data_IF_116015838733
#
_entry.id   IF_116015838733
#
_cell.length_a   1.000
_cell.length_b   1.000
_cell.length_c   1.000
_cell.angle_alpha   90.00
_cell.angle_beta   90.00
_cell.angle_gamma   90.00
#
_symmetry.space_group_name_H-M   'P 1'
#
loop_
_entity.id
_entity.type
_entity.pdbx_description
1 polymer ?
#
# COMPACT_ATOMS: atom_id res chain seq x y z
N UNK A 1 -23.86 17.09 -0.37
CA UNK A 1 -23.81 18.12 0.89
C UNK A 1 -22.08 17.80 1.43
N UNK A 2 -21.71 18.89 2.01
CA UNK A 2 -20.89 18.40 2.23
C UNK A 2 -20.17 18.20 3.90
N UNK A 3 -18.86 18.14 4.12
CA UNK A 3 -18.94 17.40 5.32
C UNK A 3 -19.73 18.60 6.53
N UNK A 4 -19.02 19.60 6.53
CA UNK A 4 -19.56 20.74 7.66
C UNK A 4 -21.23 20.96 7.23
N UNK A 5 -21.77 20.78 6.11
CA UNK A 5 -23.78 20.83 6.11
C UNK A 5 -24.14 19.62 6.41
N UNK A 6 -23.43 18.29 6.42
CA UNK A 6 -23.90 17.47 6.75
C UNK A 6 -23.63 16.52 8.90
N UNK A 7 -22.59 16.82 8.80
CA UNK A 7 -22.25 17.45 10.40
C UNK A 7 -23.77 18.20 11.29
N UNK A 8 -23.74 19.13 10.86
CA UNK A 8 -25.17 20.06 10.94
C UNK A 8 -26.24 19.56 11.16
N UNK A 9 -26.73 18.81 9.84
CA UNK A 9 -27.74 17.78 9.50
C UNK A 9 -28.00 16.74 11.21
N UNK A 10 -26.98 16.05 11.34
CA UNK A 10 -26.57 15.48 12.06
C UNK A 10 -27.11 16.06 13.61
N UNK A 11 -25.96 17.13 13.77
CA UNK A 11 -26.57 17.99 14.93
C UNK A 11 -27.80 18.64 15.39
N UNK A 12 -29.04 18.41 13.92
CA UNK A 12 -30.22 19.20 13.86
C UNK A 12 -31.05 17.95 14.40
N UNK A 13 -30.40 16.59 14.17
CA UNK A 13 -31.58 15.54 14.15
C UNK A 13 -30.93 15.02 15.46
N UNK A 14 -29.92 15.30 16.34
CA UNK A 14 -29.86 14.84 17.74
C UNK A 14 -30.70 16.03 18.76
N UNK A 15 -30.29 17.10 17.70
CA UNK A 15 -31.39 18.41 19.09
C UNK A 15 -32.68 17.94 19.23
N UNK A 16 -33.55 17.33 18.03
CA UNK A 16 -34.98 17.23 18.09
C UNK A 16 -34.63 15.63 18.62
N UNK A 17 -34.21 14.82 19.04
CA UNK A 17 -34.60 13.39 19.71
C UNK A 17 -35.21 13.80 20.91
N UNK A 18 -35.57 13.10 21.86
CA UNK A 18 -35.98 13.14 23.15
C UNK A 18 -34.51 12.45 23.79
N UNK A 19 -34.80 13.23 24.34
CA UNK A 19 -33.88 13.06 25.70
C UNK A 19 -33.59 11.75 26.48
N UNK A 20 -34.69 10.64 26.36
CA UNK A 20 -34.70 9.38 27.26
C UNK A 20 -33.73 8.74 26.12
N UNK A 21 -34.10 9.12 24.65
CA UNK A 21 -33.74 8.62 23.82
C UNK A 21 -31.91 8.73 22.97
N UNK A 22 -31.39 9.72 23.40
CA UNK A 22 -30.61 10.24 22.86
C UNK A 22 -29.23 9.36 23.50
N UNK A 23 -29.28 9.02 24.78
CA UNK A 23 -27.86 7.90 24.60
C UNK A 23 -27.81 6.72 24.04
N UNK A 24 -28.71 6.22 23.91
CA UNK A 24 -29.49 4.95 23.13
C UNK A 24 -28.82 5.34 21.55
N UNK A 25 -28.95 6.55 20.75
CA UNK A 25 -29.12 6.89 19.53
C UNK A 25 -27.33 7.32 19.29
N UNK A 26 -26.83 8.04 20.52
CA UNK A 26 -25.32 8.18 20.31
C UNK A 26 -24.58 6.87 20.65
N UNK A 27 -24.69 5.78 21.22
CA UNK A 27 -24.43 4.55 21.36
C UNK A 27 -24.38 3.83 19.72
N UNK A 28 -25.44 3.85 19.35
CA UNK A 28 -25.93 3.54 17.99
C UNK A 28 -24.95 3.99 16.84
N UNK A 29 -24.95 5.16 17.58
CA UNK A 29 -24.65 6.35 16.32
C UNK A 29 -22.50 5.30 16.32
N UNK A 30 -22.23 5.03 17.10
CA UNK A 30 -20.49 4.95 17.63
C UNK A 30 -20.28 3.39 17.55
N UNK A 31 -21.13 2.52 17.38
CA UNK A 31 -20.93 0.99 17.42
C UNK A 31 -22.06 0.08 16.29
N UNK A 32 -22.89 1.00 15.62
CA UNK A 32 -23.56 0.01 14.92
C UNK A 32 -22.91 -0.07 13.50
N UNK A 33 -22.91 -1.06 13.09
CA UNK A 33 -22.65 -1.69 11.54
C UNK A 33 -23.47 -1.24 10.84
N UNK A 34 -24.95 -0.80 11.11
CA UNK A 34 -25.56 -0.38 10.12
C UNK A 34 -25.70 1.05 9.38
N UNK A 35 -24.20 1.51 9.66
CA UNK A 35 -23.37 2.82 8.81
C UNK A 35 -22.66 2.49 8.08
N UNK A 36 -21.34 1.20 7.90
CA UNK A 36 -20.71 0.07 6.99
C UNK A 36 -21.41 0.03 5.68
N UNK A 37 -22.75 0.28 5.95
CA UNK A 37 -23.57 0.06 4.78
C UNK A 37 -23.53 1.01 3.69
N UNK A 38 -23.35 2.16 4.24
CA UNK A 38 -23.09 3.23 3.51
C UNK A 38 -21.66 3.53 2.80
N UNK A 39 -20.31 3.00 3.23
CA UNK A 39 -19.17 2.86 3.40
C UNK A 39 -18.90 0.91 2.23
N UNK A 40 -20.16 0.95 1.40
CA UNK A 40 -19.71 0.13 0.50
C UNK A 40 -19.68 0.35 -0.73
N UNK A 41 -18.15 0.01 -0.90
CA UNK A 41 -17.16 0.55 -1.93
C UNK A 41 -16.97 -0.15 -3.12
N UNK A 42 -17.91 0.19 -4.33
CA UNK A 42 -17.91 -0.81 -5.46
C UNK A 42 -16.40 -0.67 -6.38
N UNK A 43 -15.50 0.58 -5.70
CA UNK A 43 -14.42 0.76 -6.31
C UNK A 43 -13.04 -0.72 -5.18
N UNK A 44 -13.47 -1.02 -4.01
CA UNK A 44 -13.07 -2.33 -2.99
C UNK A 44 -13.80 -3.98 -4.05
N UNK A 45 -14.40 -3.80 -4.64
CA UNK A 45 -15.44 -5.02 -4.83
C UNK A 45 -14.10 -5.17 -6.22
N UNK A 46 -13.96 -4.32 -6.70
CA UNK A 46 -13.45 -4.38 -8.46
C UNK A 46 -11.96 -4.41 -7.55
N UNK A 47 -10.71 -4.13 -6.64
CA UNK A 47 -9.91 -4.22 -6.09
C UNK A 47 -9.71 -5.56 -5.99
N UNK A 48 -10.42 -6.07 -5.13
CA UNK A 48 -10.85 -7.54 -4.50
C UNK A 48 -11.36 -8.50 -5.83
N UNK A 49 -11.67 -8.63 -7.10
CA UNK A 49 -11.87 -8.90 -8.05
C UNK A 49 -10.72 -9.10 -8.73
N UNK A 50 -9.67 -8.17 -9.07
CA UNK A 50 -8.11 -8.23 -9.71
C UNK A 50 -7.48 -9.14 -8.42
N UNK A 51 -7.50 -9.06 -6.92
CA UNK A 51 -6.69 -9.90 -6.38
C UNK A 51 -7.37 -11.26 -6.53
N UNK A 52 -8.40 -11.42 -6.94
CA UNK A 52 -8.94 -13.22 -7.37
C UNK A 52 -8.13 -13.25 -8.43
N UNK A 53 -8.11 -12.72 -9.51
CA UNK A 53 -7.37 -12.96 -11.09
C UNK A 53 -5.97 -13.31 -10.75
N UNK A 54 -5.52 -12.26 -9.54
CA UNK A 54 -4.05 -12.18 -10.06
C UNK A 54 -3.86 -13.82 -9.34
N UNK A 55 -4.48 -14.28 -7.69
CA UNK A 55 -3.98 -15.40 -6.98
C UNK A 55 -4.39 -16.87 -8.29
N UNK A 56 -5.40 -16.42 -9.07
CA UNK A 56 -5.06 -17.62 -10.16
C UNK A 56 -4.15 -17.27 -10.81
N UNK A 57 -3.14 -16.86 -11.03
CA UNK A 57 -1.94 -16.73 -12.30
C UNK A 57 -0.72 -16.72 -11.28
N UNK A 58 -1.06 -16.93 -9.86
CA UNK A 58 0.28 -16.99 -8.86
C UNK A 58 0.10 -17.81 -8.10
N UNK A 59 1.51 -18.54 -7.06
CA UNK A 59 1.72 -19.04 -6.32
C UNK A 59 1.14 -18.36 -5.00
N UNK A 60 1.00 -19.60 -3.71
CA UNK A 60 0.09 -18.91 -2.85
C UNK A 60 0.93 -18.27 -1.96
N UNK A 61 2.64 -17.82 -2.22
CA UNK A 61 3.05 -16.71 -2.03
C UNK A 61 3.44 -15.31 -2.74
N UNK A 62 2.72 -15.60 -3.88
CA UNK A 62 2.79 -14.38 -4.73
C UNK A 62 4.20 -14.20 -5.57
N UNK A 63 5.07 -14.98 -4.65
CA UNK A 63 6.48 -14.34 -5.34
C UNK A 63 6.95 -14.43 -6.63
N UNK A 64 7.25 -14.53 -7.29
CA UNK A 64 8.35 -14.62 -8.76
C UNK A 64 9.23 -15.45 -8.91
N UNK A 65 9.38 -16.95 -9.17
CA UNK A 65 10.90 -17.76 -9.16
C UNK A 65 11.70 -16.26 -9.94
N UNK A 66 11.64 -15.58 -10.30
CA UNK A 66 12.80 -14.49 -10.32
C UNK A 66 12.83 -13.61 -9.77
N UNK A 67 12.68 -13.76 -8.46
CA UNK A 67 12.77 -13.20 -7.42
C UNK A 67 13.85 -13.10 -6.41
N UNK A 68 15.20 -14.27 -6.92
CA UNK A 68 15.68 -14.56 -5.83
C UNK A 68 16.37 -14.31 -4.52
N UNK A 69 16.43 -12.97 -4.89
CA UNK A 69 17.35 -12.35 -3.73
C UNK A 69 15.96 -12.25 -2.52
N UNK A 70 14.83 -11.60 -2.87
CA UNK A 70 13.24 -11.62 -2.14
C UNK A 70 13.64 -13.20 -1.03
N UNK A 71 13.25 -14.27 -2.22
CA UNK A 71 13.23 -15.37 -1.49
C UNK A 71 14.50 -15.89 -0.53
N UNK A 72 15.27 -15.42 -1.17
CA UNK A 72 16.78 -15.58 0.11
C UNK A 72 16.75 -14.92 1.17
N UNK A 73 16.44 -13.21 1.43
CA UNK A 73 16.86 -12.78 2.53
C UNK A 73 15.11 -13.08 3.57
N UNK A 74 14.16 -13.14 2.95
CA UNK A 74 13.03 -13.72 3.83
C UNK A 74 13.56 -15.28 4.34
N UNK A 75 13.99 -16.49 3.91
CA UNK A 75 14.58 -17.09 4.29
C UNK A 75 15.33 -17.24 5.00
N UNK A 76 16.65 -16.05 5.27
CA UNK A 76 17.56 -15.78 6.50
C UNK A 76 17.26 -15.18 7.45
N UNK A 77 15.62 -14.69 7.61
CA UNK A 77 15.45 -14.12 8.64
C UNK A 77 15.65 -15.36 10.26
N UNK A 78 15.93 -14.48 10.46
CA UNK A 78 15.92 -14.99 12.16
C UNK A 78 15.08 -15.76 12.95
N UNK A 79 13.80 -15.46 12.65
CA UNK A 79 12.77 -15.87 12.85
C UNK A 79 11.98 -16.45 11.56
N UNK A 80 10.96 -17.52 12.29
CA UNK A 80 10.31 -18.10 10.70
C UNK A 80 9.67 -16.77 9.87
N UNK A 81 9.81 -16.43 9.00
CA UNK A 81 8.89 -15.81 8.45
C UNK A 81 8.60 -16.06 6.91
N UNK A 82 6.76 -15.96 6.34
CA UNK A 82 6.20 -16.36 4.97
C UNK A 82 6.13 -15.45 3.98
N UNK A 83 6.08 -14.69 3.33
CA UNK A 83 5.34 -14.08 2.49
C UNK A 83 4.09 -13.85 2.48
N UNK A 84 2.85 -13.71 2.24
CA UNK A 84 1.77 -13.20 2.41
C UNK A 84 1.57 -11.27 1.46
N UNK A 85 0.99 -11.62 0.25
CA UNK A 85 0.92 -10.19 -0.37
C UNK A 85 -0.30 -9.96 0.32
N UNK A 86 -0.45 -8.40 1.02
CA UNK A 86 -1.35 -7.83 1.71
C UNK A 86 -2.59 -7.44 0.54
N UNK A 87 -2.31 -7.29 -0.83
CA UNK A 87 -3.26 -6.70 -1.86
C UNK A 87 -3.90 -8.21 -2.34
N UNK A 88 -3.28 -8.95 -2.09
CA UNK A 88 -4.11 -10.37 -2.85
C UNK A 88 -5.04 -11.09 -1.63
N UNK A 89 -4.76 -10.91 -0.03
CA UNK A 89 -4.89 -11.62 0.68
C UNK A 89 -5.34 -10.68 1.86
N UNK A 90 -6.62 -10.58 2.10
CA UNK A 90 -7.00 -9.71 3.37
C UNK A 90 -6.93 -10.95 4.66
N UNK A 91 -7.26 -10.29 5.73
CA UNK A 91 -7.11 -11.57 6.99
C UNK A 91 -8.29 -12.85 6.77
N UNK A 92 -9.63 -12.02 6.40
CA UNK A 92 -10.66 -13.31 6.42
C UNK A 92 -9.80 -14.55 5.16
N UNK A 93 -9.17 -13.92 4.27
CA UNK A 93 -8.84 -14.65 2.99
C UNK A 93 -7.83 -15.45 3.95
N UNK A 94 -7.00 -14.90 4.80
CA UNK A 94 -5.70 -15.88 5.23
C UNK A 94 -6.31 -17.14 6.50
N UNK A 95 -7.55 -16.39 6.93
CA UNK A 95 -8.09 -17.32 8.05
C UNK A 95 -8.80 -18.53 7.19
N UNK A 96 -9.63 -18.12 6.05
CA UNK A 96 -9.95 -19.58 5.11
C UNK A 96 -8.71 -20.23 4.95
N UNK A 97 -7.62 -20.06 4.58
CA UNK A 97 -6.57 -20.47 4.06
C UNK A 97 -5.84 -21.47 5.02
N UNK A 98 -5.75 -20.69 6.37
CA UNK A 98 -5.31 -21.49 7.62
C UNK A 98 -5.93 -22.65 7.97
N UNK A 99 -7.53 -22.28 8.06
CA UNK A 99 -8.59 -23.37 8.03
C UNK A 99 -8.58 -24.41 7.09
N UNK A 100 -8.29 -24.23 5.97
CA UNK A 100 -8.17 -25.18 5.07
C UNK A 100 -7.16 -26.06 4.77
N UNK A 101 -6.08 -25.97 5.54
CA UNK A 101 -4.73 -26.26 5.94
C UNK A 101 -3.49 -25.99 4.61
N UNK A 102 -3.77 -25.48 4.03
CA UNK A 102 -3.33 -24.43 3.23
C UNK A 102 -2.39 -23.62 3.51
N UNK A 103 -2.47 -22.77 4.63
CA UNK A 103 -1.32 -21.59 5.39
C UNK A 103 -1.58 -22.11 6.90
N UNK A 104 -0.29 -21.79 7.63
CA UNK A 104 -0.74 -22.07 9.17
C UNK A 104 -0.22 -20.38 9.50
N UNK A 105 -0.28 -19.72 10.46
CA UNK A 105 -0.30 -18.45 11.40
C UNK A 105 1.16 -19.02 12.25
N UNK A 106 1.37 -20.27 12.02
CA UNK A 106 1.95 -20.35 13.64
C UNK A 106 2.58 -21.73 12.73
N UNK A 107 4.43 -21.90 13.72
CA UNK A 107 5.16 -23.23 13.15
C UNK A 107 5.54 -24.12 14.92
N UNK A 108 5.92 -24.74 14.34
CA UNK A 108 6.30 -25.82 15.40
C UNK A 108 7.56 -25.62 16.53
N UNK A 109 7.65 -25.17 17.06
CA UNK A 109 8.51 -25.35 17.81
C UNK A 109 9.73 -27.00 18.38
N UNK A 110 8.89 -27.77 18.32
CA UNK A 110 9.35 -29.34 18.59
C UNK A 110 8.17 -29.98 17.58
N UNK A 111 8.89 -30.88 16.23
CA UNK A 111 7.97 -31.61 15.38
C UNK A 111 7.11 -32.45 15.90
N UNK A 112 5.94 -32.57 15.62
CA UNK A 112 5.22 -33.73 16.43
C UNK A 112 5.03 -32.38 17.67
N UNK A 113 4.81 -32.13 18.49
CA UNK A 113 4.82 -31.35 19.65
C UNK A 113 3.14 -30.26 18.87
N UNK A 114 2.72 -29.97 20.35
CA UNK A 114 1.37 -29.09 20.26
C UNK A 114 2.27 -27.35 20.71
N UNK A 115 3.46 -27.43 20.83
CA UNK A 115 4.28 -26.30 20.75
C UNK A 115 4.61 -25.49 19.91
N UNK A 116 4.17 -24.25 20.26
CA UNK A 116 3.77 -23.36 18.49
C UNK A 116 4.00 -22.29 18.98
N UNK A 117 4.95 -21.03 18.24
CA UNK A 117 5.28 -20.03 18.01
C UNK A 117 4.59 -19.24 16.83
N UNK A 118 4.55 -18.10 16.74
CA UNK A 118 3.72 -17.41 15.08
C UNK A 118 5.17 -17.19 14.31
N UNK A 119 3.94 -17.23 12.71
CA UNK A 119 5.43 -17.03 11.61
C UNK A 119 4.73 -15.67 11.67
N UNK A 120 6.14 -15.05 11.51
CA UNK A 120 6.29 -13.33 10.77
C UNK A 120 5.72 -13.37 9.32
N UNK A 121 4.59 -12.42 9.19
CA UNK A 121 3.99 -12.21 7.69
C UNK A 121 5.05 -11.47 7.23
N UNK A 122 5.52 -11.16 6.07
CA UNK A 122 5.92 -9.79 4.93
C UNK A 122 4.59 -9.71 4.15
N UNK A 123 4.68 -8.60 3.46
CA UNK A 123 4.40 -8.11 2.33
C UNK A 123 5.15 -6.90 1.67
N UNK A 124 5.77 -7.18 0.33
CA UNK A 124 5.90 -6.07 -0.69
C UNK A 124 4.46 -4.87 -1.64
N UNK A 125 3.18 -5.31 -0.69
CA UNK A 125 2.28 -4.32 -2.13
C UNK A 125 1.42 -3.91 -0.72
N UNK A 126 0.68 -2.92 -1.02
CA UNK A 126 -0.13 -2.37 -0.20
C UNK A 126 -1.27 -3.12 -0.18
N UNK A 127 -2.42 -3.29 0.96
CA UNK A 127 -3.15 -3.45 1.18
C UNK A 127 -4.93 -2.85 0.36
N UNK A 128 -5.95 -3.26 0.20
CA UNK A 128 -6.75 -2.16 -0.29
C UNK A 128 -6.97 -0.84 1.10
N UNK A 129 -6.90 -1.54 1.81
CA UNK A 129 -7.23 -0.32 2.89
C UNK A 129 -6.38 0.75 3.20
N UNK A 130 -5.33 0.69 2.80
CA UNK A 130 -3.76 1.02 2.71
C UNK A 130 -3.91 1.70 1.55
N UNK A 131 -4.26 1.28 0.47
CA UNK A 131 -4.71 2.26 -0.83
C UNK A 131 -5.51 3.00 -0.94
N UNK A 132 -6.81 2.75 -0.06
CA UNK A 132 -7.78 3.51 -0.15
C UNK A 132 -7.48 5.08 0.59
N UNK A 133 -6.67 4.53 1.90
CA UNK A 133 -6.30 5.66 2.53
C UNK A 133 -5.03 6.67 2.07
N UNK A 134 -4.08 5.74 1.30
CA UNK A 134 -3.51 6.59 0.68
C UNK A 134 -4.15 7.84 -0.52
N UNK A 135 -4.98 7.10 -1.00
CA UNK A 135 -5.57 8.13 -2.07
C UNK A 135 -6.41 9.17 -1.71
N UNK A 136 -7.51 8.68 -0.80
CA UNK A 136 -8.21 9.32 -0.19
C UNK A 136 -8.03 10.62 1.05
N UNK A 137 -7.08 9.95 1.61
CA UNK A 137 -6.99 10.73 3.08
C UNK A 137 -5.06 11.20 2.89
N UNK A 138 -4.14 10.51 2.40
CA UNK A 138 -2.72 10.81 2.39
C UNK A 138 -2.70 12.10 1.06
N UNK A 139 -2.72 11.55 0.05
CA UNK A 139 -2.50 12.14 -1.46
C UNK A 139 -3.44 13.48 -1.49
N UNK A 140 -3.05 14.30 -1.92
CA UNK A 140 -4.45 15.55 -2.48
C UNK A 140 -5.63 14.81 -3.77
N UNK A 141 -6.07 16.46 -4.21
CA UNK A 141 -6.06 15.93 -5.59
C UNK A 141 -5.60 15.67 -6.72
N UNK A 142 -5.42 14.90 -7.62
CA UNK A 142 -4.14 14.59 -8.22
C UNK A 142 -5.01 14.79 -9.38
N UNK A 143 -5.78 15.40 -9.86
CA UNK A 143 -6.21 16.04 -10.99
C UNK A 143 -5.35 16.49 -12.29
N UNK A 144 -4.77 15.76 -13.68
CA UNK A 144 -4.10 16.54 -14.26
C UNK A 144 -2.42 16.26 -13.62
N UNK A 145 -2.32 15.95 -12.66
CA UNK A 145 -1.22 15.04 -12.36
C UNK A 145 -0.59 13.51 -12.87
N UNK A 146 0.85 13.71 -12.28
CA UNK A 146 1.44 12.26 -12.77
C UNK A 146 1.74 11.74 -11.28
N UNK A 147 1.73 9.87 -11.22
CA UNK A 147 2.08 9.44 -10.01
C UNK A 147 2.68 8.67 -10.89
N UNK A 148 4.18 8.14 -9.76
CA UNK A 148 4.81 7.05 -10.44
C UNK A 148 5.17 6.02 -9.48
N UNK A 149 4.99 4.65 -9.42
CA UNK A 149 5.06 3.87 -8.68
C UNK A 149 6.22 2.74 -8.63
N UNK A 150 7.19 3.00 -7.82
CA UNK A 150 8.33 2.37 -8.17
C UNK A 150 8.42 1.28 -7.40
N UNK A 151 9.28 -0.01 -8.55
CA UNK A 151 8.96 -1.52 -8.02
C UNK A 151 7.27 -1.74 -7.82
N UNK A 152 6.57 -1.82 -9.02
CA UNK A 152 5.16 -1.80 -8.57
C UNK A 152 4.95 -3.51 -8.74
N UNK A 153 5.53 -4.35 -8.77
CA UNK A 153 4.90 -5.75 -8.62
C UNK A 153 3.53 -5.92 -9.31
N UNK A 154 2.50 -6.32 -8.60
CA UNK A 154 1.11 -6.83 -8.94
C UNK A 154 0.68 -5.66 -9.62
N UNK A 155 0.86 -4.47 -9.53
CA UNK A 155 0.53 -3.12 -9.57
C UNK A 155 -0.28 -2.58 -8.77
N UNK A 156 -0.84 -2.80 -7.06
CA UNK A 156 -1.90 -2.79 -6.66
C UNK A 156 -2.24 -0.94 -6.46
N UNK A 157 -0.59 0.08 -6.29
CA UNK A 157 -1.04 1.22 -6.42
C UNK A 157 -1.61 2.06 -7.33
N UNK A 158 -1.28 1.34 -8.65
CA UNK A 158 -1.87 1.54 -9.93
C UNK A 158 -3.44 1.49 -10.07
N UNK A 159 -3.95 0.62 -9.64
CA UNK A 159 -5.33 -0.41 -9.53
C UNK A 159 -5.70 0.85 -8.77
N UNK A 160 -5.55 1.22 -7.39
CA UNK A 160 -5.83 1.89 -6.07
C UNK A 160 -5.92 3.32 -6.81
N UNK A 161 -4.72 3.88 -7.18
CA UNK A 161 -4.80 5.43 -7.83
C UNK A 161 -5.67 5.55 -8.97
N UNK A 162 -6.30 4.67 -10.19
CA UNK A 162 -6.93 4.62 -10.81
C UNK A 162 -8.65 4.46 -10.49
N UNK A 163 -8.54 3.61 -9.26
CA UNK A 163 -10.13 3.89 -8.93
C UNK A 163 -10.78 4.71 -7.82
N UNK A 164 -9.39 5.16 -6.84
CA UNK A 164 -9.66 6.34 -5.52
C UNK A 164 -9.38 7.60 -6.19
N UNK A 165 -8.21 8.00 -7.21
CA UNK A 165 -7.46 8.87 -7.66
C UNK A 165 -7.98 9.40 -8.94
N UNK A 166 -7.69 10.73 -9.25
CA UNK A 166 -8.02 11.38 -10.23
C UNK A 166 -7.08 11.99 -11.19
N UNK A 167 -5.61 11.05 -10.83
CA UNK A 167 -4.43 11.08 -11.88
C UNK A 167 -4.74 11.25 -13.46
N UNK A 168 -3.87 11.97 -13.54
CA UNK A 168 -4.13 12.14 -15.09
C UNK A 168 -3.12 10.64 -15.75
N UNK A 169 -2.28 10.72 -14.99
CA UNK A 169 -1.45 9.36 -15.62
C UNK A 169 -0.84 8.68 -14.40
N UNK A 170 -0.72 7.17 -14.33
CA UNK A 170 -0.53 6.34 -13.72
C UNK A 170 0.73 5.39 -14.08
N UNK A 171 1.97 5.51 -13.86
CA UNK A 171 3.00 4.87 -14.72
C UNK A 171 3.63 4.19 -13.44
N UNK A 172 3.37 2.62 -13.27
CA UNK A 172 4.49 1.64 -12.71
C UNK A 172 5.69 1.57 -13.52
N UNK A 173 6.74 1.37 -12.92
CA UNK A 173 7.97 0.68 -12.98
C UNK A 173 8.35 0.04 -12.67
N UNK A 174 9.00 -1.46 -12.77
CA UNK A 174 8.88 -2.45 -12.78
C UNK A 174 10.16 -3.26 -13.17
N UNK A 175 11.27 -3.77 -12.71
CA UNK A 175 12.36 -4.52 -13.71
C UNK A 175 11.45 -6.08 -13.71
N UNK A 176 11.12 -6.63 -13.10
CA UNK A 176 10.60 -7.99 -13.56
C UNK A 176 9.03 -7.93 -14.33
N UNK A 177 9.83 -8.72 -15.51
CA UNK A 177 9.29 -8.80 -16.85
C UNK A 177 7.87 -9.55 -16.31
N UNK A 178 8.24 -10.78 -15.60
CA UNK A 178 6.63 -11.37 -15.44
C UNK A 178 5.69 -10.64 -14.51
N UNK A 179 6.10 -9.95 -13.48
CA UNK A 179 4.49 -8.75 -13.29
C UNK A 179 4.31 -7.78 -13.95
N UNK A 180 5.51 -7.22 -15.11
CA UNK A 180 4.92 -6.13 -16.19
C UNK A 180 4.04 -6.84 -16.64
N UNK A 181 3.97 -8.24 -17.31
CA UNK A 181 2.96 -8.75 -18.04
C UNK A 181 1.54 -9.31 -17.44
N UNK A 182 1.89 -9.70 -15.96
CA UNK A 182 0.80 -9.57 -15.53
C UNK A 182 0.03 -8.47 -15.18
N UNK A 183 0.36 -7.27 -14.64
CA UNK A 183 0.20 -5.64 -14.93
C UNK A 183 -0.78 -5.54 -16.01
N UNK A 184 -0.06 -5.70 -17.42
CA UNK A 184 -0.47 -5.45 -18.45
C UNK A 184 -1.82 -5.97 -19.21
N UNK A 185 -1.77 -7.42 -18.58
CA UNK A 185 -3.38 -8.56 -18.68
C UNK A 185 -4.58 -7.48 -17.63
N UNK A 186 -4.57 -7.37 -16.53
CA UNK A 186 -4.53 -6.58 -15.61
C UNK A 186 -5.42 -5.53 -15.80
N UNK A 187 -4.61 -4.62 -16.39
CA UNK A 187 -5.10 -3.15 -16.69
C UNK A 187 -5.57 -3.07 -17.82
N UNK A 188 -5.69 -4.07 -19.15
CA UNK A 188 -6.18 -4.26 -20.39
C UNK A 188 -7.50 -4.89 -20.03
N UNK A 189 -7.54 -5.84 -19.02
CA UNK A 189 -8.87 -6.73 -18.77
C UNK A 189 -9.62 -6.14 -18.05
N UNK A 190 -8.95 -5.18 -17.33
CA UNK A 190 -10.22 -3.73 -16.34
C UNK A 190 -10.78 -2.27 -17.20
N UNK A 191 -9.88 -1.96 -18.33
CA UNK A 191 -9.84 -0.88 -19.31
C UNK A 191 -9.46 0.15 -18.90
N UNK A 192 -8.45 -0.14 -18.11
CA UNK A 192 -7.16 1.21 -17.06
C UNK A 192 -6.44 1.52 -18.29
N UNK A 193 -6.48 1.21 -19.16
CA UNK A 193 -5.11 1.80 -20.39
C UNK A 193 -5.14 2.87 -20.63
N UNK A 194 -6.30 4.21 -20.38
CA UNK A 194 -6.72 5.13 -20.38
C UNK A 194 -5.78 6.36 -19.55
N UNK A 195 -5.65 5.91 -18.49
CA UNK A 195 -4.22 6.20 -17.40
C UNK A 195 -3.37 5.65 -17.18
N UNK A 196 -3.51 4.59 -16.89
CA UNK A 196 -2.49 3.65 -16.06
C UNK A 196 -1.78 2.89 -17.35
N UNK A 197 0.29 3.09 -17.04
CA UNK A 197 1.21 3.25 -18.51
C UNK A 197 2.37 1.99 -17.19
N UNK A 198 2.84 1.02 -17.80
CA UNK A 198 3.90 -0.17 -17.09
C UNK A 198 4.89 -0.11 -18.00
N UNK A 199 6.19 0.13 -17.28
CA UNK A 199 7.18 0.10 -18.05
C UNK A 199 8.16 -0.39 -17.27
N UNK A 200 8.49 -2.01 -18.45
CA UNK A 200 9.83 -2.82 -18.18
C UNK A 200 11.09 -2.11 -17.69
N UNK A 201 11.60 -1.53 -16.53
CA UNK A 201 12.47 -0.86 -16.73
C UNK A 201 13.27 -1.15 -15.25
N UNK A 202 14.59 -0.61 -14.83
CA UNK A 202 14.87 -0.04 -13.50
C UNK A 202 14.75 1.11 -13.56
N UNK A 203 14.25 1.77 -12.60
CA UNK A 203 13.93 3.48 -12.30
C UNK A 203 15.10 4.33 -12.33
N UNK A 204 16.64 3.56 -11.83
CA UNK A 204 17.73 4.62 -12.17
C UNK A 204 17.84 4.41 -13.63
N UNK A 205 17.53 4.18 -14.80
CA UNK A 205 16.93 4.47 -16.20
C UNK A 205 16.07 5.16 -16.42
N UNK A 206 15.28 6.25 -15.62
CA UNK A 206 13.85 6.38 -15.98
C UNK A 206 14.09 8.08 -15.29
N UNK A 207 15.33 8.72 -15.50
CA UNK A 207 15.41 10.04 -15.09
C UNK A 207 15.20 11.02 -15.28
N UNK A 208 14.00 11.31 -16.29
CA UNK A 208 13.10 12.01 -17.04
C UNK A 208 12.21 11.68 -16.36
N UNK A 209 11.52 10.78 -16.41
CA UNK A 209 9.95 10.49 -15.74
C UNK A 209 10.14 11.01 -14.22
N UNK A 210 11.34 10.48 -13.28
CA UNK A 210 11.18 11.01 -12.03
C UNK A 210 11.18 12.59 -11.61
N UNK A 211 12.10 12.96 -12.53
CA UNK A 211 12.26 15.00 -12.80
C UNK A 211 10.97 15.43 -12.87
N UNK A 212 9.88 14.77 -13.53
CA UNK A 212 8.59 15.67 -13.86
C UNK A 212 7.45 14.86 -13.24
N UNK A 213 7.60 13.72 -12.46
CA UNK A 213 6.66 13.03 -11.63
C UNK A 213 5.97 14.51 -10.74
N UNK A 214 4.74 14.49 -10.53
CA UNK A 214 4.47 15.15 -9.33
C UNK A 214 4.38 14.47 -8.36
N UNK A 215 4.22 12.91 -8.03
CA UNK A 215 4.10 12.22 -6.86
C UNK A 215 5.11 10.85 -7.08
N UNK A 216 5.52 10.84 -6.13
CA UNK A 216 6.64 9.41 -6.12
C UNK A 216 6.32 8.19 -5.40
N UNK A 217 5.62 6.97 -5.60
CA UNK A 217 5.56 6.47 -4.23
C UNK A 217 6.35 4.95 -4.71
N UNK A 218 6.91 4.68 -3.14
CA UNK A 218 7.79 3.65 -3.08
C UNK A 218 7.77 2.51 -1.94
N UNK A 219 6.90 1.33 -2.10
CA UNK A 219 6.42 0.61 -0.86
C UNK A 219 7.85 -0.11 -1.25
N UNK A 220 8.22 -0.42 0.07
CA UNK A 220 9.58 -1.57 0.12
C UNK A 220 10.18 -2.34 -1.08
N UNK A 221 10.13 -0.78 -1.72
CA UNK A 221 11.12 -1.25 -3.47
C UNK A 221 12.44 -1.86 -3.36
N UNK A 222 13.02 -1.41 -2.27
CA UNK A 222 14.36 -1.91 -2.10
C UNK A 222 15.56 -3.13 -1.09
N UNK A 223 14.33 -2.92 -0.07
CA UNK A 223 15.15 -4.08 0.92
C UNK A 223 15.36 -5.59 0.43
N UNK A 224 14.51 -6.06 0.29
CA UNK A 224 14.36 -7.41 -0.02
C UNK A 224 14.66 -7.58 -1.62
N UNK A 225 14.85 -6.56 -2.66
CA UNK A 225 15.36 -6.85 -3.98
C UNK A 225 16.64 -6.64 -4.47
N UNK A 226 17.19 -5.55 -3.27
CA UNK A 226 18.56 -5.19 -3.99
C UNK A 226 19.32 -5.39 -2.73
N UNK A 227 20.73 -5.79 -3.09
CA UNK A 227 21.91 -5.55 -2.89
C UNK A 227 22.40 -4.28 -1.93
N UNK A 228 22.85 -4.35 -0.31
CA UNK A 228 22.74 -2.72 0.20
C UNK A 228 23.52 -1.33 -0.68
N UNK A 229 24.39 -1.97 -1.60
CA UNK A 229 25.16 -1.47 -2.37
C UNK A 229 24.03 -0.50 -3.58
N UNK A 230 23.54 -1.33 -4.41
CA UNK A 230 22.23 -0.77 -4.97
C UNK A 230 21.49 0.04 -4.31
N UNK A 231 21.19 -0.23 -3.27
CA UNK A 231 19.98 0.40 -2.74
C UNK A 231 20.42 1.51 -2.37
N UNK A 232 21.39 1.80 -1.73
CA UNK A 232 22.45 2.89 -1.64
C UNK A 232 22.66 3.92 -2.77
N UNK A 233 22.53 3.18 -4.44
CA UNK A 233 22.49 3.94 -5.69
C UNK A 233 20.94 4.77 -6.28
N UNK A 234 20.31 3.62 -5.75
CA UNK A 234 18.96 4.10 -5.99
C UNK A 234 18.63 4.81 -5.22
N UNK A 235 18.89 4.89 -3.84
CA UNK A 235 18.32 6.12 -3.18
C UNK A 235 19.22 7.36 -3.65
N UNK A 236 20.42 7.41 -4.04
CA UNK A 236 20.79 8.52 -4.16
C UNK A 236 20.60 9.18 -6.22
N UNK A 237 20.11 7.70 -6.62
CA UNK A 237 19.44 8.17 -7.47
C UNK A 237 18.13 8.64 -7.86
N UNK A 238 17.49 8.62 -6.89
CA UNK A 238 15.91 9.28 -6.70
C UNK A 238 16.24 10.38 -6.19
N UNK A 239 16.74 10.82 -4.96
CA UNK A 239 17.00 11.70 -4.40
C UNK A 239 17.68 13.25 -5.19
N UNK A 240 19.13 12.95 -6.20
CA UNK A 240 19.27 13.79 -7.27
C UNK A 240 18.07 13.83 -8.57
N UNK A 241 17.07 13.18 -8.71
CA UNK A 241 16.55 13.14 -9.63
C UNK A 241 14.58 13.95 -9.64
N UNK A 242 14.35 13.38 -8.10
CA UNK A 242 13.09 13.87 -7.67
C UNK A 242 13.03 14.91 -6.83
N UNK A 243 13.31 15.91 -7.91
CA UNK A 243 13.52 17.59 -7.31
C UNK A 243 12.90 18.86 -7.71
N UNK A 244 11.67 18.44 -8.16
CA UNK A 244 10.42 18.85 -8.80
C UNK A 244 9.67 19.19 -7.00
N UNK A 245 9.90 21.19 -7.49
CA UNK A 245 9.72 21.37 -5.44
C UNK A 245 7.63 21.27 -5.80
N UNK A 246 7.20 21.16 -4.55
CA UNK A 246 6.78 21.01 -4.21
C UNK A 246 6.00 19.38 -4.01
N UNK A 247 6.50 18.40 -5.08
CA UNK A 247 6.53 16.96 -5.62
C UNK A 247 6.05 16.34 -3.99
N UNK A 248 5.51 15.02 -4.46
CA UNK A 248 4.96 14.48 -3.22
C UNK A 248 5.89 13.36 -3.08
N UNK A 249 6.56 12.75 -2.23
CA UNK A 249 7.02 11.33 -1.92
C UNK A 249 6.31 10.53 -0.77
N UNK A 250 5.65 9.50 -1.37
CA UNK A 250 5.21 8.14 -0.36
C UNK A 250 6.41 7.58 0.01
N UNK A 251 6.88 6.87 1.06
CA UNK A 251 7.45 5.50 1.43
C UNK A 251 6.77 5.01 2.26
N UNK A 252 7.18 3.53 2.37
CA UNK A 252 7.17 2.50 3.68
C UNK A 252 8.37 1.74 3.15
N UNK A 253 8.74 1.45 4.35
CA UNK A 253 8.55 2.55 5.85
C UNK A 253 9.25 3.50 5.37
N UNK A 254 9.68 4.73 6.02
CA UNK A 254 9.92 5.94 6.69
C UNK A 254 11.49 5.69 5.99
N UNK A 255 11.98 7.09 5.35
CA UNK A 255 13.34 7.11 4.19
C UNK A 255 14.09 7.05 5.35
N UNK A 256 14.08 7.10 6.95
CA UNK A 256 14.89 7.10 7.69
C UNK A 256 15.42 5.80 8.33
N UNK A 257 13.94 4.98 8.42
CA UNK A 257 14.18 3.20 8.56
C UNK A 257 14.38 2.66 7.53
N UNK A 258 14.41 2.90 6.27
CA UNK A 258 14.63 2.45 5.17
C UNK A 258 16.07 2.58 5.08
N UNK A 259 16.94 3.71 5.49
CA UNK A 259 18.19 3.85 5.65
C UNK A 259 19.26 3.37 6.63
N UNK A 260 18.48 3.36 7.85
CA UNK A 260 18.97 2.89 8.93
C UNK A 260 19.79 1.08 8.75
N UNK A 261 19.22 0.50 8.12
CA UNK A 261 19.72 -0.54 7.45
C UNK A 261 20.81 -0.47 6.46
N UNK A 262 21.16 0.75 6.38
CA UNK A 262 22.29 0.83 5.36
C UNK A 262 23.12 1.63 5.78
N UNK A 263 24.22 0.93 6.22
CA UNK A 263 25.61 1.54 7.18
C UNK A 263 26.56 2.71 6.92
N UNK A 264 25.95 3.66 5.99
CA UNK A 264 26.70 4.56 4.86
C UNK A 264 25.53 5.67 4.65
N UNK A 265 26.50 6.56 4.98
CA UNK A 265 26.13 7.99 4.46
C UNK A 265 24.59 8.74 4.36
N UNK A 266 24.21 8.69 5.19
CA UNK A 266 22.33 9.23 4.96
C UNK A 266 22.54 10.53 3.78
N UNK A 267 21.51 10.38 3.51
CA UNK A 267 21.12 10.75 2.70
C UNK A 267 20.63 12.58 3.34
N UNK A 268 20.93 13.50 2.65
CA UNK A 268 20.53 14.84 3.29
C UNK A 268 19.38 15.64 3.50
N UNK A 269 18.54 14.76 3.60
CA UNK A 269 17.19 14.94 3.80
C UNK A 269 16.53 15.71 4.54
N UNK A 270 17.17 16.99 4.97
CA UNK A 270 16.78 18.56 5.59
C UNK A 270 17.14 19.31 4.14
N UNK A 271 17.95 18.88 3.26
CA UNK A 271 18.00 19.74 2.22
C UNK A 271 17.32 19.03 0.88
N UNK A 272 16.42 17.92 1.06
CA UNK A 272 15.91 17.63 -0.21
C UNK A 272 14.24 17.55 -0.19
N UNK A 273 13.62 17.09 0.81
CA UNK A 273 12.45 16.67 1.38
C UNK A 273 12.24 17.30 2.83
N UNK A 274 10.90 17.58 3.45
CA UNK A 274 10.64 17.83 4.61
C UNK A 274 9.28 16.51 4.85
N UNK A 275 9.14 15.89 6.11
CA UNK A 275 7.66 15.10 6.00
C UNK A 275 6.47 15.73 6.68
N UNK A 276 6.03 15.52 6.15
CA UNK A 276 4.28 15.90 6.40
C UNK A 276 3.78 15.30 7.41
N UNK A 277 3.22 15.94 8.51
CA UNK A 277 2.32 14.94 10.04
C UNK A 277 1.01 14.78 8.60
N UNK A 278 1.11 13.26 9.15
CA UNK A 278 -0.62 12.64 8.56
C UNK A 278 -1.56 12.40 9.76
N UNK A 279 -2.76 12.34 9.42
CA UNK A 279 -3.78 11.56 10.75
C UNK A 279 -4.27 10.61 10.04
N UNK A 280 -3.59 9.61 11.45
CA UNK A 280 -4.01 7.99 10.86
C UNK A 280 -5.28 7.85 12.00
N UNK A 281 -5.50 8.96 12.47
CA UNK A 281 -7.20 8.49 13.04
C UNK A 281 -8.02 8.53 12.47
N UNK A 282 -8.21 9.16 11.00
CA UNK A 282 -8.98 9.05 10.13
C UNK A 282 -9.94 7.60 9.93
N UNK A 283 -10.81 6.92 10.13
CA UNK A 283 -11.00 5.97 10.43
C UNK A 283 -11.14 5.33 9.12
N UNK A 284 -11.14 4.05 8.72
CA UNK A 284 -10.95 3.25 7.29
C UNK A 284 -11.15 1.94 7.83
N UNK A 285 -12.72 1.86 8.01
CA UNK A 285 -13.63 0.49 8.54
C UNK A 285 -12.73 -0.05 9.62
N UNK A 286 -13.43 -1.01 10.00
CA UNK A 286 -13.25 -1.76 11.56
C UNK A 286 -11.77 -2.89 11.44
N UNK A 287 -11.79 -3.48 10.23
CA UNK A 287 -10.68 -4.24 10.39
C UNK A 287 -9.16 -3.60 9.47
N UNK A 288 -8.79 -2.49 9.51
CA UNK A 288 -7.80 -1.69 9.18
C UNK A 288 -6.30 -1.83 10.47
N UNK A 289 -6.05 -2.64 9.90
CA UNK A 289 -4.54 -2.45 11.27
C UNK A 289 -4.10 -1.59 11.32
N UNK A 290 -4.02 -0.63 12.53
CA UNK A 290 -3.64 0.84 12.56
C UNK A 290 -2.29 0.99 12.47
N UNK A 291 -1.45 -0.12 12.85
CA UNK A 291 -0.17 -0.48 12.96
C UNK A 291 0.29 -0.14 11.56
N UNK A 292 0.00 -0.63 10.51
CA UNK A 292 0.15 -0.99 8.57
C UNK A 292 -0.12 0.59 8.40
N UNK A 293 -0.92 1.10 8.37
CA UNK A 293 -1.24 2.43 7.85
C UNK A 293 0.00 3.50 8.44
N UNK A 294 0.42 3.42 9.96
CA UNK A 294 1.49 3.97 10.23
C UNK A 294 3.39 3.59 9.55
N UNK A 295 3.28 3.23 8.85
CA UNK A 295 3.94 2.58 8.19
C UNK A 295 4.26 3.34 6.61
N UNK A 296 3.11 4.14 6.16
CA UNK A 296 2.96 4.93 5.51
C UNK A 296 3.29 6.72 5.86
N UNK A 297 4.78 7.12 5.49
CA UNK A 297 4.89 8.02 4.88
C UNK A 297 5.12 9.30 3.92
N UNK A 298 4.15 10.34 4.16
CA UNK A 298 4.53 11.34 3.37
C UNK A 298 5.46 12.58 3.30
N UNK A 299 6.23 13.12 2.31
CA UNK A 299 7.26 13.86 2.35
C UNK A 299 7.17 14.74 0.89
N UNK A 300 7.73 16.41 1.03
CA UNK A 300 7.65 17.25 0.76
C UNK A 300 8.67 17.93 -0.21
N UNK A 301 9.19 18.01 -1.23
CA UNK A 301 10.17 18.41 -1.66
C UNK A 301 10.23 20.01 -1.44
N UNK A 302 11.23 20.38 -1.56
CA UNK A 302 11.48 21.89 -0.99
C UNK A 302 11.91 22.76 -1.64
#
# INVERSE_FOLDING_TARGET
MNFNDAKNEILQVLSKTDRQHLPKLLEWLKTSDDLDDFLVDNQSIILQSIAEDLRACLPLEAMAPSETMAIQKTSQKSLPTVHVDAFLYDEETVDSLCEDGKMSRNYCLDCASHRTAPLEFISHSFSIPELQFLFQNVLPDLTGKQVIDVGSRLGAVLYGGYLYGAAAQLVGIEINSEFVKLQTMTVEKYGFSERIQVIHADIRSQAALVQNADVLIMNNVFEYFMEPSDQMQAWQFISHNFRKKGALLVTVPSIQEAHAVLQENMLPLCQWVEEVPLDYTVYIKNDTDADSLKQIHLYRVL
#
